data_IF_729487026927
#
_entry.id   IF_729487026927
#
_cell.length_a   1.000
_cell.length_b   1.000
_cell.length_c   1.000
_cell.angle_alpha   90.00
_cell.angle_beta   90.00
_cell.angle_gamma   90.00
#
_symmetry.space_group_name_H-M   'P 1'
#
loop_
_entity.id
_entity.type
_entity.pdbx_description
1 polymer ?
#
# COMPACT_ATOMS: atom_id res chain seq x y z
N UNK A 1 -4.49 2.82 16.70
CA UNK A 1 -3.86 1.76 15.64
C UNK A 1 -4.59 1.62 14.72
N UNK A 2 -3.40 1.71 13.35
CA UNK A 2 -3.35 0.92 12.08
C UNK A 2 -3.83 -0.52 12.07
N UNK A 3 -4.96 -0.78 11.47
CA UNK A 3 -5.22 -2.75 11.31
C UNK A 3 -4.96 -3.02 9.99
N UNK A 4 -4.87 -2.27 8.96
CA UNK A 4 -5.11 -1.90 7.70
C UNK A 4 -4.50 -1.07 6.88
N UNK A 5 -3.34 -1.09 6.11
CA UNK A 5 -2.72 0.16 5.29
C UNK A 5 -4.18 0.18 4.36
N UNK A 6 -3.88 1.38 3.23
CA UNK A 6 -4.99 1.96 2.53
C UNK A 6 -4.76 0.86 0.88
N UNK A 7 -5.62 0.18 0.93
CA UNK A 7 -5.81 -0.51 -0.17
C UNK A 7 -6.93 -0.99 -0.80
N UNK A 8 -6.59 -1.56 -2.22
CA UNK A 8 -7.92 -1.01 -3.02
C UNK A 8 -8.19 -2.65 -3.07
N UNK A 9 -7.50 -3.48 -2.12
CA UNK A 9 -7.82 -4.92 -2.16
C UNK A 9 -8.98 -5.06 -1.22
N UNK A 10 -10.32 -5.30 -1.23
CA UNK A 10 -11.78 -5.28 -0.42
C UNK A 10 -11.44 -6.74 -0.14
N UNK A 11 -11.10 -8.27 -0.52
CA UNK A 11 -11.21 -9.43 0.00
C UNK A 11 -10.01 -9.51 1.50
N UNK A 12 -8.96 -8.39 1.41
CA UNK A 12 -7.80 -8.35 2.60
C UNK A 12 -8.70 -7.79 3.51
N UNK A 13 -9.33 -6.53 3.52
CA UNK A 13 -10.57 -5.85 4.32
C UNK A 13 -11.31 -6.97 4.88
N UNK A 14 -12.10 -7.30 3.96
CA UNK A 14 -12.87 -8.59 4.62
C UNK A 14 -12.36 -10.00 5.24
N UNK A 15 -11.49 -10.10 5.12
CA UNK A 15 -10.79 -11.50 5.96
C UNK A 15 -10.31 -10.83 7.60
N UNK A 16 -9.68 -9.36 7.26
CA UNK A 16 -9.56 -8.86 8.48
C UNK A 16 -10.24 -8.34 9.73
N UNK A 17 -12.09 -8.19 9.00
CA UNK A 17 -12.73 -7.73 9.74
C UNK A 17 -13.10 -8.31 10.98
N UNK A 18 -13.06 -10.15 10.63
CA UNK A 18 -13.34 -11.09 11.20
C UNK A 18 -12.15 -10.85 12.47
N UNK A 19 -10.82 -11.04 12.50
CA UNK A 19 -10.48 -10.44 13.41
C UNK A 19 -10.02 -9.05 14.56
N UNK A 20 -10.99 -8.51 14.14
CA UNK A 20 -11.55 -6.91 14.73
C UNK A 20 -12.15 -7.33 16.43
N UNK A 21 -11.34 -7.41 16.93
CA UNK A 21 -11.95 -7.87 18.62
C UNK A 21 -11.33 -6.45 19.44
N UNK A 22 -11.68 -6.32 20.45
CA UNK A 22 -11.45 -5.22 21.68
C UNK A 22 -9.51 -5.41 21.94
N UNK A 23 -9.61 -6.80 22.36
CA UNK A 23 -8.50 -7.45 22.49
C UNK A 23 -7.34 -8.02 22.23
N UNK A 24 -7.39 -7.05 20.79
CA UNK A 24 -6.72 -6.80 19.93
C UNK A 24 -5.58 -5.26 19.71
N UNK A 25 -6.50 -4.49 21.33
CA UNK A 25 -5.56 -2.98 21.22
C UNK A 25 -5.28 -3.12 22.52
N UNK A 26 -4.05 -2.81 22.11
CA UNK A 26 -2.97 -2.57 23.31
C UNK A 26 -3.60 -1.48 24.43
N UNK A 27 -4.20 -0.72 24.17
CA UNK A 27 -4.76 0.03 25.24
C UNK A 27 -6.41 -0.01 24.76
N UNK A 28 -7.21 -0.18 26.04
CA UNK A 28 -8.26 -0.71 26.11
C UNK A 28 -8.91 1.05 26.07
N UNK A 29 -9.98 1.14 25.36
CA UNK A 29 -10.87 3.01 25.66
C UNK A 29 -11.28 3.58 24.07
N UNK A 30 -11.55 4.49 24.18
CA UNK A 30 -12.28 5.02 22.94
C UNK A 30 -11.28 6.48 22.71
N UNK A 31 -10.70 6.75 21.71
CA UNK A 31 -10.26 8.02 21.39
C UNK A 31 -10.29 8.19 20.19
N UNK A 32 -11.68 8.72 19.85
CA UNK A 32 -12.21 9.47 18.40
C UNK A 32 -11.23 10.53 17.57
N UNK A 33 -10.51 11.47 18.47
CA UNK A 33 -9.42 12.55 18.31
C UNK A 33 -7.90 11.84 17.42
N UNK A 34 -7.73 10.77 18.14
CA UNK A 34 -6.73 9.86 17.99
C UNK A 34 -6.59 9.49 16.70
N UNK A 35 -7.89 8.46 16.53
CA UNK A 35 -8.01 7.89 15.42
C UNK A 35 -8.67 8.67 14.13
N UNK A 36 -8.98 9.85 14.06
CA UNK A 36 -9.13 10.98 12.88
C UNK A 36 -7.84 11.34 12.78
N UNK A 37 -6.96 11.66 13.70
CA UNK A 37 -5.90 12.03 13.47
C UNK A 37 -4.78 11.56 12.69
N UNK A 38 -5.05 10.19 13.15
CA UNK A 38 -4.56 8.89 12.34
C UNK A 38 -4.87 8.75 10.58
N UNK A 39 -6.16 8.24 10.79
CA UNK A 39 -6.89 8.41 9.29
C UNK A 39 -6.18 9.87 8.37
N UNK A 40 -6.29 11.15 8.99
CA UNK A 40 -5.88 12.47 8.03
C UNK A 40 -4.34 11.97 8.12
N UNK A 41 -3.60 11.28 8.54
CA UNK A 41 -2.26 11.30 8.33
C UNK A 41 -1.98 10.09 7.18
N UNK A 42 -2.84 9.14 7.08
CA UNK A 42 -2.88 8.11 5.95
C UNK A 42 -3.59 8.39 4.72
N UNK A 43 -4.49 9.92 4.94
CA UNK A 43 -4.87 10.28 3.51
C UNK A 43 -3.18 11.53 2.94
N UNK A 44 -2.73 12.03 3.86
CA UNK A 44 -1.97 13.17 3.69
C UNK A 44 -0.91 12.05 3.00
N UNK A 45 -0.17 11.22 3.76
CA UNK A 45 1.04 10.47 3.38
C UNK A 45 0.52 9.44 1.73
N UNK A 46 -0.60 9.03 1.81
CA UNK A 46 -1.28 8.36 0.27
C UNK A 46 -1.58 9.36 -0.66
N UNK A 47 -1.09 10.83 -0.46
CA UNK A 47 -0.96 12.15 -1.76
C UNK A 47 -2.68 11.55 -2.13
N UNK A 48 -3.67 11.56 -1.54
CA UNK A 48 -5.16 11.88 -1.54
C UNK A 48 -5.60 13.02 -0.93
N UNK A 49 -5.88 14.01 -1.67
CA UNK A 49 -6.98 14.85 -1.41
C UNK A 49 -8.43 15.05 -2.04
N UNK A 50 -9.31 15.34 -1.31
CA UNK A 50 -10.59 14.94 -0.75
C UNK A 50 -11.04 13.81 -0.57
N UNK A 51 -10.05 13.09 0.50
CA UNK A 51 -10.59 11.46 0.97
C UNK A 51 -11.87 11.68 2.10
N UNK A 52 -12.46 10.55 2.04
CA UNK A 52 -13.60 10.77 3.32
C UNK A 52 -12.47 9.56 4.18
N UNK A 53 -13.41 10.10 5.71
CA UNK A 53 -13.39 9.17 6.74
C UNK A 53 -14.06 8.93 7.20
N UNK A 54 -14.75 7.49 7.67
CA UNK A 54 -16.00 7.41 8.10
C UNK A 54 -15.71 6.67 9.39
N UNK A 55 -16.09 7.47 10.46
CA UNK A 55 -15.94 7.91 12.11
C UNK A 55 -17.63 6.12 12.33
N UNK A 56 -17.03 5.18 13.06
CA UNK A 56 -18.24 3.96 13.85
C UNK A 56 -17.80 4.64 15.30
N UNK A 57 -18.95 4.81 15.79
CA UNK A 57 -18.86 4.88 16.88
C UNK A 57 -20.40 5.18 18.04
N UNK A 58 -19.85 4.60 19.42
CA UNK A 58 -21.12 4.12 20.35
C UNK A 58 -21.48 5.91 21.16
N UNK A 59 -20.51 6.28 20.87
CA UNK A 59 -20.40 7.58 21.51
C UNK A 59 -19.02 8.51 21.47
N UNK A 60 -19.11 9.61 21.81
CA UNK A 60 -17.53 10.60 21.33
C UNK A 60 -17.16 10.92 22.88
N UNK A 61 -16.71 10.65 23.32
CA UNK A 61 -16.38 11.47 25.06
C UNK A 61 -15.13 12.38 24.78
N UNK A 62 -14.58 13.41 25.60
CA UNK A 62 -13.95 14.83 25.08
C UNK A 62 -13.44 14.65 23.77
N UNK A 63 -14.54 15.04 22.52
CA UNK A 63 -14.00 15.49 21.82
C UNK A 63 -13.59 16.55 21.07
N UNK A 64 -12.10 16.64 20.73
CA UNK A 64 -12.07 17.78 20.37
C UNK A 64 -12.46 18.60 18.88
N UNK A 65 -13.63 19.20 18.93
CA UNK A 65 -14.25 19.34 17.41
C UNK A 65 -13.26 20.50 16.73
N UNK A 66 -12.71 21.73 17.26
CA UNK A 66 -11.62 22.44 16.96
C UNK A 66 -10.20 21.74 16.27
N UNK A 67 -9.89 20.81 17.14
CA UNK A 67 -8.55 20.50 16.41
C UNK A 67 -8.83 19.20 15.12
N UNK A 68 -10.07 18.30 15.15
CA UNK A 68 -10.70 17.54 14.40
C UNK A 68 -11.06 18.38 13.24
N UNK A 69 -11.56 19.43 12.96
CA UNK A 69 -11.67 20.35 12.09
C UNK A 69 -10.71 20.98 11.51
N UNK A 70 -9.82 21.77 11.96
CA UNK A 70 -8.47 21.93 11.35
C UNK A 70 -7.57 20.67 10.71
N UNK A 71 -7.77 19.48 11.40
CA UNK A 71 -7.32 17.94 10.90
C UNK A 71 -7.67 17.62 9.15
N UNK A 72 -8.69 17.61 9.64
CA UNK A 72 -9.93 17.47 8.20
C UNK A 72 -9.57 18.55 7.33
N UNK A 73 -9.99 19.37 7.37
CA UNK A 73 -9.46 20.66 6.33
C UNK A 73 -8.06 21.09 6.12
N UNK A 74 -7.57 20.33 6.96
CA UNK A 74 -5.56 20.60 5.81
C UNK A 74 -5.24 19.44 4.87
N UNK A 75 -6.48 18.22 5.13
CA UNK A 75 -6.26 16.83 4.23
C UNK A 75 -7.63 17.11 3.07
N UNK A 76 -8.12 18.05 3.12
CA UNK A 76 -9.73 18.34 2.44
C UNK A 76 -10.39 17.18 2.69
N UNK A 77 -10.62 16.25 3.67
CA UNK A 77 -11.16 15.56 3.70
C UNK A 77 -12.74 15.67 4.56
N UNK A 78 -13.37 14.76 4.27
CA UNK A 78 -15.07 14.64 4.84
C UNK A 78 -15.24 13.77 5.41
N UNK A 79 -15.86 14.38 6.55
CA UNK A 79 -16.36 13.13 8.13
C UNK A 79 -17.75 12.94 7.84
N UNK A 80 -17.79 11.05 7.40
CA UNK A 80 -18.95 10.22 7.84
C UNK A 80 -19.32 9.79 9.17
N UNK A 81 -20.18 10.38 10.34
CA UNK A 81 -20.59 9.33 11.85
C UNK A 81 -21.68 8.26 11.33
N UNK A 82 -21.26 6.97 11.53
CA UNK A 82 -22.43 6.08 12.07
C UNK A 82 -22.43 5.58 13.02
N UNK A 83 -23.64 6.12 13.96
CA UNK A 83 -24.26 6.00 15.14
C UNK A 83 -24.28 4.32 15.61
N UNK A 84 -23.95 3.82 16.47
CA UNK A 84 -24.28 2.49 16.78
C UNK A 84 -24.92 2.38 18.40
N UNK A 85 -25.81 1.61 18.28
CA UNK A 85 -26.60 1.68 19.65
C UNK A 85 -27.77 2.38 19.52
N UNK A 86 -28.40 2.10 20.62
CA UNK A 86 -29.35 2.72 20.86
C UNK A 86 -29.72 4.26 22.40
N UNK A 87 -30.61 4.20 22.80
CA UNK A 87 -30.69 5.79 23.59
C UNK A 87 -31.02 5.11 25.13
N UNK A 88 -31.72 3.70 24.94
CA UNK A 88 -31.90 3.14 26.37
C UNK A 88 -30.73 2.11 26.89
N UNK A 89 -29.61 1.76 25.60
CA UNK A 89 -28.95 1.35 26.48
C UNK A 89 -29.19 0.05 26.82
N UNK A 90 -28.18 -1.09 26.86
CA UNK A 90 -27.69 -2.39 27.43
C UNK A 90 -26.72 -2.73 28.23
N UNK A 91 -27.55 -3.36 29.34
CA UNK A 91 -26.62 -3.71 30.49
C UNK A 91 -25.11 -4.87 29.78
N UNK A 92 -23.80 -4.53 30.23
CA UNK A 92 -22.70 -5.11 29.37
C UNK A 92 -22.63 -6.54 30.14
N UNK A 93 -22.76 -7.34 29.50
CA UNK A 93 -22.52 -8.81 29.87
C UNK A 93 -21.03 -8.95 30.65
N UNK A 94 -21.02 -10.22 31.67
CA UNK A 94 -19.29 -10.38 31.81
C UNK A 94 -19.23 -11.91 31.84
N UNK A 95 -17.79 -12.52 31.08
CA UNK A 95 -18.02 -13.99 30.42
C UNK A 95 -17.88 -15.05 31.70
N UNK A 96 -17.80 -14.29 33.08
CA UNK A 96 -18.06 -14.87 34.11
C UNK A 96 -19.49 -15.14 34.73
N UNK A 97 -20.52 -14.63 34.03
CA UNK A 97 -21.85 -14.41 33.92
C UNK A 97 -22.08 -13.00 34.84
N UNK A 98 -23.42 -12.35 34.62
CA UNK A 98 -24.05 -11.74 35.69
C UNK A 98 -23.73 -9.90 34.73
N UNK A 99 -23.78 -9.11 34.90
CA UNK A 99 -23.48 -7.55 34.28
C UNK A 99 -22.26 -6.55 35.03
N UNK A 100 -21.63 -6.02 34.32
CA UNK A 100 -20.83 -4.59 34.68
C UNK A 100 -21.41 -3.89 35.54
N UNK A 101 -20.95 -3.36 36.69
CA UNK A 101 -21.26 -2.80 37.82
C UNK A 101 -20.47 -1.51 37.99
N UNK A 102 -20.94 -0.44 38.51
CA UNK A 102 -20.10 0.90 38.92
C UNK A 102 -19.05 0.38 40.46
N UNK A 103 -18.75 1.95 40.84
CA UNK A 103 -18.15 1.57 42.54
C UNK A 103 -19.24 1.88 43.15
N UNK A 104 -20.45 1.67 42.49
CA UNK A 104 -21.44 2.02 43.48
C UNK A 104 -22.82 0.85 43.46
N UNK A 105 -21.85 -0.42 42.95
CA UNK A 105 -22.64 -1.70 42.54
C UNK A 105 -23.56 -1.67 41.94
N UNK A 106 -23.92 -0.43 41.13
CA UNK A 106 -25.30 -0.78 39.85
C UNK A 106 -24.85 -0.76 38.37
N UNK A 107 -26.46 -1.83 37.91
CA UNK A 107 -25.76 -2.17 36.63
C UNK A 107 -25.22 -1.03 35.66
N UNK A 108 -24.02 -1.20 34.92
CA UNK A 108 -23.59 0.11 33.80
C UNK A 108 -24.69 -0.47 32.99
N UNK A 109 -25.35 1.04 32.39
CA UNK A 109 -26.13 0.65 31.19
C UNK A 109 -25.93 2.18 30.00
N UNK A 110 -24.74 2.02 29.47
CA UNK A 110 -24.64 2.87 28.59
C UNK A 110 -25.32 2.91 27.44
N UNK A 111 -25.78 4.20 27.29
CA UNK A 111 -26.59 4.79 26.58
C UNK A 111 -26.00 5.83 25.49
N UNK A 112 -26.52 5.89 24.18
CA UNK A 112 -25.93 6.64 23.40
C UNK A 112 -26.28 8.26 23.37
N UNK A 113 -25.76 9.02 23.58
CA UNK A 113 -25.77 10.25 23.43
C UNK A 113 -25.80 11.16 22.16
N UNK A 114 -26.61 10.91 21.41
CA UNK A 114 -27.65 11.48 20.11
C UNK A 114 -27.22 12.69 20.00
N UNK A 115 -27.46 13.24 21.09
CA UNK A 115 -27.63 15.07 20.99
C UNK A 115 -26.13 15.66 20.73
N UNK A 116 -25.11 15.23 21.79
CA UNK A 116 -24.04 15.05 21.86
C UNK A 116 -22.78 14.91 20.29
N UNK A 117 -23.60 14.21 19.79
CA UNK A 117 -22.91 13.39 18.65
C UNK A 117 -23.54 14.39 17.20
N UNK A 118 -24.87 14.77 17.70
CA UNK A 118 -25.40 15.73 16.21
C UNK A 118 -24.72 16.98 16.79
N UNK A 119 -24.33 17.55 17.59
CA UNK A 119 -24.17 18.96 17.78
C UNK A 119 -22.35 18.59 17.26
N UNK A 120 -21.47 17.87 17.48
CA UNK A 120 -20.26 17.72 16.76
C UNK A 120 -20.39 17.54 15.32
N UNK A 121 -20.93 16.45 15.08
CA UNK A 121 -21.40 16.41 13.32
C UNK A 121 -21.82 17.99 12.86
N UNK A 122 -22.72 18.71 13.50
CA UNK A 122 -23.40 19.85 12.82
C UNK A 122 -21.96 20.98 13.00
N UNK A 123 -21.37 20.99 13.78
CA UNK A 123 -19.95 21.93 14.47
C UNK A 123 -19.30 21.21 13.25
N UNK A 124 -18.43 20.31 12.69
CA UNK A 124 -17.65 19.70 11.88
C UNK A 124 -18.30 19.76 10.21
N UNK A 125 -19.24 20.17 9.88
CA UNK A 125 -20.30 19.63 8.70
C UNK A 125 -20.07 18.25 8.07
N UNK A 126 -19.82 17.56 9.50
CA UNK A 126 -20.34 15.99 8.81
C UNK A 126 -21.62 15.62 8.81
N UNK A 127 -21.74 14.67 7.90
CA UNK A 127 -22.52 13.81 7.63
C UNK A 127 -22.65 12.80 8.91
N UNK A 128 -23.88 12.56 9.21
CA UNK A 128 -24.48 11.89 10.67
C UNK A 128 -25.66 10.92 10.27
N UNK A 129 -25.70 9.52 11.01
CA UNK A 129 -26.76 8.63 10.13
C UNK A 129 -26.36 7.67 11.59
N UNK A 130 -27.70 7.26 11.85
CA UNK A 130 -28.00 6.02 12.29
C UNK A 130 -27.93 4.55 11.95
N UNK A 131 -27.08 3.64 12.59
CA UNK A 131 -27.52 2.26 11.65
C UNK A 131 -28.68 1.80 11.62
N UNK A 132 -29.03 1.20 10.93
CA UNK A 132 -30.30 0.47 10.37
C UNK A 132 -30.32 -1.01 10.03
N UNK A 133 -31.68 -1.20 9.79
CA UNK A 133 -31.55 -2.78 9.71
C UNK A 133 -31.42 -3.06 7.94
N UNK A 134 -31.93 -1.94 7.32
CA UNK A 134 -31.44 -2.21 5.80
C UNK A 134 -30.43 -1.37 5.60
N UNK A 135 -30.17 -0.78 4.21
CA UNK A 135 -29.15 -0.78 3.87
C UNK A 135 -28.82 1.14 3.85
N UNK A 136 -29.95 1.86 4.04
CA UNK A 136 -30.19 3.04 3.49
C UNK A 136 -29.10 3.92 4.25
N UNK A 137 -28.94 3.59 5.47
CA UNK A 137 -27.58 4.03 6.33
C UNK A 137 -25.94 4.12 5.41
N UNK A 138 -25.85 3.05 4.93
CA UNK A 138 -24.65 2.95 3.92
C UNK A 138 -24.96 3.73 2.90
N UNK A 139 -26.43 3.81 2.15
CA UNK A 139 -26.52 4.34 1.06
C UNK A 139 -26.18 5.74 1.47
N UNK A 140 -26.80 6.82 2.44
CA UNK A 140 -26.64 7.46 2.15
C UNK A 140 -25.43 8.42 3.12
N UNK A 141 -24.27 7.56 3.28
CA UNK A 141 -23.12 8.09 4.18
C UNK A 141 -22.17 8.00 2.34
N UNK A 142 -22.62 7.10 1.40
CA UNK A 142 -21.79 6.81 0.57
C UNK A 142 -21.94 8.00 -0.58
N UNK A 143 -22.99 8.00 -0.12
CA UNK A 143 -23.87 8.94 -1.84
C UNK A 143 -23.13 10.53 -2.00
N UNK A 144 -22.44 10.71 -0.20
CA UNK A 144 -22.17 12.04 0.27
C UNK A 144 -20.83 12.08 -0.09
N UNK A 145 -19.85 10.41 -0.27
CA UNK A 145 -18.83 10.33 -0.34
C UNK A 145 -18.11 10.15 -1.51
N UNK A 146 -18.87 9.63 -2.81
CA UNK A 146 -18.79 10.54 -4.46
C UNK A 146 -18.62 11.46 -4.83
N UNK A 147 -19.97 12.24 -4.24
CA UNK A 147 -19.74 13.62 -4.54
C UNK A 147 -19.01 14.37 -4.55
N UNK A 148 -17.53 13.93 -3.60
CA UNK A 148 -17.01 14.69 -3.20
C UNK A 148 -15.73 14.09 -4.32
N UNK A 149 -15.57 12.87 -4.55
CA UNK A 149 -14.96 11.95 -5.62
C UNK A 149 -15.23 12.54 -6.86
N UNK A 150 -16.28 12.65 -7.49
CA UNK A 150 -16.38 13.21 -8.63
C UNK A 150 -15.82 14.88 -9.17
N UNK A 151 -15.83 15.63 -8.00
CA UNK A 151 -15.81 16.73 -8.67
C UNK A 151 -14.34 17.06 -8.68
N UNK A 152 -13.35 16.30 -8.64
CA UNK A 152 -11.79 16.03 -8.85
C UNK A 152 -11.57 15.28 -10.09
N UNK A 153 -10.89 15.94 -10.60
CA UNK A 153 -10.81 14.87 -11.98
C UNK A 153 -10.34 13.26 -11.64
N UNK A 154 -10.68 12.58 -12.16
CA UNK A 154 -10.09 11.43 -12.37
C UNK A 154 -8.45 11.37 -12.10
N UNK A 155 -7.86 11.20 -10.78
CA UNK A 155 -6.51 10.69 -10.54
C UNK A 155 -6.20 9.66 -10.99
N UNK A 156 -6.37 9.40 -12.36
CA UNK A 156 -5.72 8.57 -13.58
C UNK A 156 -4.86 8.23 -12.52
N UNK A 157 -4.67 7.07 -11.78
CA UNK A 157 -3.81 6.90 -10.75
C UNK A 157 -3.07 6.02 -11.94
N UNK A 158 -1.60 6.64 -12.45
CA UNK A 158 -0.48 6.38 -13.35
C UNK A 158 -0.22 5.15 -12.44
N UNK A 159 -0.69 4.65 -11.64
CA UNK A 159 0.16 2.95 -11.36
C UNK A 159 -0.09 2.31 -13.07
N UNK A 160 1.15 2.13 -13.00
CA UNK A 160 2.59 1.92 -14.25
C UNK A 160 2.10 0.46 -14.30
N UNK A 161 0.83 0.46 -14.64
CA UNK A 161 0.40 -1.02 -15.19
C UNK A 161 1.55 -2.18 -15.81
N UNK A 162 1.78 -2.93 -15.57
CA UNK A 162 2.82 -3.69 -16.48
C UNK A 162 2.06 -4.48 -17.81
N UNK A 163 1.75 -3.70 -18.58
CA UNK A 163 0.60 -4.32 -19.46
C UNK A 163 2.02 -5.43 -20.37
N UNK A 164 1.74 -7.11 -19.85
CA UNK A 164 2.56 -7.91 -20.45
C UNK A 164 1.92 -8.17 -21.81
N UNK A 165 3.17 -7.51 -23.00
CA UNK A 165 3.00 -7.77 -24.19
C UNK A 165 3.91 -8.77 -24.58
N UNK A 166 4.19 -9.79 -23.87
CA UNK A 166 5.46 -10.67 -23.55
C UNK A 166 4.53 -12.01 -24.89
N UNK A 167 3.44 -11.52 -25.13
CA UNK A 167 2.15 -12.97 -26.08
C UNK A 167 2.78 -12.11 -27.39
N UNK A 168 3.14 -10.96 -27.53
CA UNK A 168 3.63 -10.34 -29.12
C UNK A 168 4.81 -11.07 -29.85
N UNK A 169 5.54 -10.87 -28.71
CA UNK A 169 7.24 -11.41 -28.50
C UNK A 169 6.73 -13.03 -29.03
N UNK A 170 6.30 -13.96 -27.82
CA UNK A 170 5.85 -15.44 -28.52
C UNK A 170 5.86 -15.83 -29.87
N UNK A 171 4.79 -14.74 -30.31
CA UNK A 171 4.35 -15.08 -31.58
C UNK A 171 5.06 -15.06 -32.55
N UNK A 172 6.13 -13.61 -32.40
CA UNK A 172 6.88 -13.31 -33.51
C UNK A 172 8.36 -14.59 -33.40
N UNK A 173 8.05 -15.20 -32.02
CA UNK A 173 9.23 -15.85 -31.84
C UNK A 173 8.73 -17.39 -32.25
N UNK A 174 7.26 -17.92 -32.39
CA UNK A 174 6.83 -19.05 -33.23
C UNK A 174 6.80 -18.89 -34.60
N UNK A 175 6.66 -17.44 -34.83
CA UNK A 175 6.80 -17.35 -36.75
C UNK A 175 8.09 -17.51 -37.02
N UNK A 176 8.97 -17.51 -36.47
CA UNK A 176 10.56 -17.05 -36.88
C UNK A 176 10.79 -18.70 -36.37
N UNK A 177 10.67 -19.69 -35.65
CA UNK A 177 10.57 -21.05 -35.34
C UNK A 177 9.79 -21.69 -36.73
N UNK A 178 8.59 -21.28 -37.78
CA UNK A 178 7.75 -22.08 -38.71
C UNK A 178 8.97 -22.68 -39.27
N UNK A 179 10.31 -21.93 -39.76
CA UNK A 179 10.77 -22.71 -41.20
C UNK A 179 11.65 -23.93 -40.40
N UNK A 180 11.94 -23.53 -38.92
CA UNK A 180 12.83 -25.02 -38.47
C UNK A 180 12.20 -26.37 -38.58
N UNK A 181 10.85 -26.05 -38.52
CA UNK A 181 10.30 -27.29 -38.68
C UNK A 181 10.02 -28.12 -40.31
N UNK A 182 10.49 -27.69 -41.13
CA UNK A 182 10.66 -27.81 -42.35
C UNK A 182 11.68 -29.01 -42.40
N UNK A 183 11.05 -29.91 -43.40
CA UNK A 183 12.26 -31.11 -43.41
C UNK A 183 13.50 -30.89 -43.83
N UNK A 184 14.63 -30.61 -42.87
CA UNK A 184 15.98 -30.22 -43.85
C UNK A 184 16.37 -28.88 -43.04
N UNK A 185 15.50 -28.05 -42.24
CA UNK A 185 16.06 -26.91 -41.91
C UNK A 185 17.17 -27.00 -41.23
N UNK A 186 16.93 -27.43 -39.90
CA UNK A 186 18.02 -28.56 -38.84
C UNK A 186 19.37 -28.44 -39.46
N UNK A 187 18.80 -29.48 -40.42
CA UNK A 187 20.46 -29.66 -41.19
C UNK A 187 21.70 -28.79 -41.60
N UNK A 188 20.48 -27.67 -42.41
CA UNK A 188 21.42 -26.67 -43.00
C UNK A 188 21.40 -25.75 -42.23
N UNK A 189 21.10 -25.22 -40.96
CA UNK A 189 21.40 -24.57 -39.77
C UNK A 189 22.70 -24.71 -39.75
N UNK A 190 22.59 -26.52 -38.67
CA UNK A 190 24.13 -27.16 -38.44
C UNK A 190 24.94 -26.71 -39.65
N UNK A 191 24.97 -27.41 -40.86
CA UNK A 191 25.75 -26.86 -41.49
C UNK A 191 26.19 -25.47 -41.93
N UNK A 192 25.10 -24.39 -41.99
CA UNK A 192 25.46 -22.86 -41.97
C UNK A 192 26.57 -22.88 -40.84
N UNK A 193 26.32 -23.37 -39.16
CA UNK A 193 27.21 -22.82 -38.55
C UNK A 193 28.53 -23.56 -38.69
N UNK A 194 28.41 -24.85 -39.32
CA UNK A 194 30.06 -25.38 -39.00
C UNK A 194 30.61 -24.40 -40.61
N UNK A 195 29.95 -23.87 -41.05
CA UNK A 195 31.24 -23.30 -42.36
C UNK A 195 31.22 -21.79 -42.15
N UNK A 196 30.23 -21.31 -40.77
CA UNK A 196 31.07 -20.30 -40.13
C UNK A 196 32.88 -20.56 -39.80
N UNK A 197 33.57 -20.31 -40.82
CA UNK A 197 35.03 -19.79 -40.56
C UNK A 197 34.81 -19.09 -38.77
N UNK A 198 35.44 -20.02 -38.04
CA UNK A 198 35.76 -19.64 -36.46
C UNK A 198 36.92 -17.93 -37.09
N UNK A 199 36.41 -16.80 -37.52
CA UNK A 199 37.23 -16.21 -37.83
C UNK A 199 37.90 -15.87 -35.60
N UNK A 200 39.13 -15.30 -35.67
CA UNK A 200 39.19 -15.35 -34.14
C UNK A 200 39.05 -14.63 -33.22
N UNK A 201 38.02 -14.65 -32.76
CA UNK A 201 36.75 -13.83 -31.67
C UNK A 201 37.65 -13.09 -30.80
N UNK A 202 37.94 -11.93 -30.93
CA UNK A 202 38.57 -11.67 -29.76
C UNK A 202 37.56 -11.90 -28.49
N UNK A 203 38.14 -12.74 -27.82
CA UNK A 203 37.31 -12.99 -26.67
C UNK A 203 36.79 -12.30 -25.47
N UNK A 204 37.09 -10.79 -25.69
CA UNK A 204 37.16 -10.05 -24.91
C UNK A 204 35.83 -9.43 -25.08
N UNK A 205 35.67 -9.02 -26.54
CA UNK A 205 33.88 -8.76 -26.96
C UNK A 205 32.98 -9.07 -26.06
N UNK A 206 33.00 -10.72 -25.58
CA UNK A 206 31.82 -11.38 -25.06
C UNK A 206 31.93 -10.49 -23.22
N UNK A 207 33.04 -10.89 -22.93
CA UNK A 207 33.44 -10.45 -21.62
C UNK A 207 33.26 -8.88 -20.93
N UNK A 208 33.35 -8.19 -22.24
CA UNK A 208 33.03 -6.84 -22.13
C UNK A 208 31.51 -6.84 -21.73
N UNK A 209 30.45 -7.83 -22.09
CA UNK A 209 28.84 -7.37 -21.53
C UNK A 209 28.85 -7.66 -20.79
N UNK A 210 29.28 -8.96 -19.63
CA UNK A 210 28.91 -8.94 -18.39
C UNK A 210 30.28 -8.54 -17.13
N UNK A 211 31.16 -7.77 -17.91
CA UNK A 211 31.95 -7.33 -16.59
C UNK A 211 32.13 -6.02 -16.72
N UNK A 212 32.71 -5.35 -15.42
CA UNK A 212 32.06 -3.99 -15.37
C UNK A 212 33.46 -3.77 -15.10
N UNK A 213 34.33 -2.68 -15.45
CA UNK A 213 36.04 -1.69 -15.32
C UNK A 213 36.46 -2.59 -14.26
N UNK A 214 35.74 -2.34 -13.16
CA UNK A 214 36.42 -2.45 -11.82
C UNK A 214 36.75 -4.00 -11.62
N UNK A 215 35.71 -4.92 -11.92
CA UNK A 215 35.36 -6.33 -12.19
C UNK A 215 37.06 -6.92 -12.84
N UNK A 216 37.19 -6.16 -14.23
CA UNK A 216 38.30 -6.37 -14.72
C UNK A 216 39.32 -6.18 -14.32
N UNK A 217 39.76 -5.18 -13.71
CA UNK A 217 40.75 -4.91 -12.79
C UNK A 217 41.00 -5.35 -11.66
N UNK A 218 39.53 -6.08 -10.87
CA UNK A 218 39.77 -6.96 -9.27
C UNK A 218 40.18 -8.45 -10.07
N UNK A 219 40.24 -8.62 -11.36
CA UNK A 219 40.71 -9.93 -12.10
C UNK A 219 42.25 -9.71 -12.34
N UNK A 220 42.82 -8.45 -12.87
CA UNK A 220 43.95 -8.41 -13.41
C UNK A 220 44.68 -8.47 -12.10
N UNK A 221 44.35 -7.56 -10.96
CA UNK A 221 44.67 -7.66 -9.47
C UNK A 221 45.33 -8.80 -9.16
N UNK A 222 43.91 -9.90 -9.22
CA UNK A 222 44.59 -10.96 -8.96
C UNK A 222 45.05 -12.32 -9.56
N UNK A 223 45.66 -11.92 -10.52
CA UNK A 223 46.45 -12.06 -11.34
C UNK A 223 48.11 -12.02 -11.17
N UNK A 224 48.10 -11.10 -10.28
CA UNK A 224 49.42 -10.19 -9.86
C UNK A 224 50.20 -9.14 -11.06
N UNK A 225 49.12 -8.70 -11.73
CA UNK A 225 49.37 -7.50 -12.93
C UNK A 225 48.83 -5.96 -12.66
N UNK A 226 48.99 -5.68 -11.07
CA UNK A 226 48.68 -4.41 -10.61
C UNK A 226 48.87 -3.56 -11.74
N UNK A 227 49.80 -3.27 -12.64
CA UNK A 227 50.19 -1.86 -13.59
C UNK A 227 48.80 -2.01 -14.49
N UNK A 228 48.73 -3.52 -15.00
CA UNK A 228 47.18 -3.59 -15.94
C UNK A 228 46.13 -3.12 -15.04
N UNK A 229 46.01 -3.44 -13.74
CA UNK A 229 44.97 -3.40 -12.74
C UNK A 229 44.58 -1.79 -12.58
N UNK A 230 45.15 -1.21 -12.79
CA UNK A 230 45.32 0.26 -12.17
C UNK A 230 44.48 0.97 -13.38
N UNK A 231 44.33 1.03 -14.20
CA UNK A 231 44.03 2.17 -15.25
C UNK A 231 42.25 1.56 -15.37
N UNK A 232 41.78 0.26 -15.15
CA UNK A 232 40.75 -0.11 -15.26
C UNK A 232 40.02 -0.06 -14.39
N UNK A 233 40.57 0.37 -12.81
CA UNK A 233 39.59 0.77 -12.29
C UNK A 233 38.90 2.38 -12.11
N UNK A 234 37.62 2.39 -12.01
CA UNK A 234 36.71 3.64 -11.94
C UNK A 234 36.23 4.11 -10.31
N UNK A 235 36.57 3.25 -9.27
CA UNK A 235 36.72 3.33 -8.02
C UNK A 235 38.09 3.55 -7.47
N UNK A 236 37.55 5.15 -6.66
CA UNK A 236 39.14 5.85 -6.73
C UNK A 236 40.12 5.13 -5.38
N UNK A 237 39.00 4.24 -4.77
CA UNK A 237 40.03 3.07 -3.23
C UNK A 237 40.56 2.12 -3.65
N UNK A 238 40.27 1.34 -4.92
CA UNK A 238 40.30 0.07 -5.87
C UNK A 238 41.80 1.03 -6.67
N UNK A 239 41.65 1.82 -7.14
CA UNK A 239 42.70 1.82 -8.09
C UNK A 239 43.99 2.58 -7.36
N UNK A 240 44.18 3.32 -6.01
CA UNK A 240 45.00 3.56 -4.94
C UNK A 240 45.83 2.50 -4.50
N UNK A 241 45.00 1.43 -4.25
CA UNK A 241 45.65 -0.33 -3.99
C UNK A 241 45.95 -0.84 -5.21
N UNK A 242 45.79 -0.67 -6.19
CA UNK A 242 46.39 -1.08 -7.20
C UNK A 242 47.83 -0.49 -7.72
N UNK A 243 47.86 0.98 -7.74
CA UNK A 243 49.20 1.89 -7.59
C UNK A 243 50.03 1.66 -6.74
N UNK A 244 49.98 0.65 -5.30
CA UNK A 244 50.68 0.23 -4.23
C UNK A 244 51.35 -1.31 -4.23
N UNK A 245 50.28 -1.54 -5.22
CA UNK A 245 51.09 -3.12 -5.03
C UNK A 245 52.00 -3.10 -6.67
N UNK A 246 51.45 -2.12 -7.78
CA UNK A 246 52.40 -2.20 -8.96
C UNK A 246 53.87 -1.52 -8.66
#
# INVERSE_FOLDING_TARGET
HVVTPLTDDTRTIENLLSALAPDIMPLQGSNANEAIELAAGLLETSGLTNGSVLLITDGLPKFETSRVEGLLGSVGADLGILVMGTDTGAPIPLPDGGFLRDDSDQIVIPAVDRQEIQRIATALGARRTDVSVDNSDIQSLLSGAQSSITSDDSLERKTDTWIDLGYWLAIAAALLMLPLFRRGALSALLIAVLMTDAAPSNANTLENFWSTADQKGAKALAEGDAARAAPLFEAPDWRGTAHFEA
#
